data_IF_727877597578
#
_entry.id   IF_727877597578
#
_cell.length_a   1.000
_cell.length_b   1.000
_cell.length_c   1.000
_cell.angle_alpha   90.00
_cell.angle_beta   90.00
_cell.angle_gamma   90.00
#
_symmetry.space_group_name_H-M   'P 1'
#
loop_
_entity.id
_entity.type
_entity.pdbx_description
1 polymer ?
#
# COMPACT_ATOMS: atom_id res chain seq x y z
N UNK A 1 -28.70 49.50 -55.90
CA UNK A 1 -29.51 50.22 -54.54
C UNK A 1 -29.11 48.82 -53.39
N UNK A 2 -28.68 50.00 -52.88
CA UNK A 2 -28.41 51.27 -51.68
C UNK A 2 -28.89 50.11 -49.71
N UNK A 3 -27.98 50.33 -48.94
CA UNK A 3 -27.79 51.02 -47.73
C UNK A 3 -27.69 50.04 -46.82
N UNK A 4 -26.81 50.11 -46.01
CA UNK A 4 -26.17 50.60 -44.36
C UNK A 4 -27.92 50.58 -44.02
N UNK A 5 -28.26 49.91 -42.41
CA UNK A 5 -28.08 50.52 -41.04
C UNK A 5 -27.64 49.31 -39.75
N UNK A 6 -26.24 50.10 -39.12
CA UNK A 6 -26.62 49.75 -37.78
C UNK A 6 -28.10 50.19 -36.80
N UNK A 7 -28.13 49.41 -35.96
CA UNK A 7 -28.78 50.33 -34.74
C UNK A 7 -29.13 49.13 -33.43
N UNK A 8 -28.29 49.45 -32.55
CA UNK A 8 -28.18 49.09 -31.30
C UNK A 8 -29.26 49.68 -29.94
N UNK A 9 -29.80 48.42 -29.54
CA UNK A 9 -31.30 48.75 -28.37
C UNK A 9 -31.13 48.02 -27.47
N UNK A 10 -30.44 48.47 -26.06
CA UNK A 10 -30.83 48.01 -24.58
C UNK A 10 -32.75 47.60 -24.30
N UNK A 11 -32.75 47.32 -23.13
CA UNK A 11 -33.46 46.47 -22.99
C UNK A 11 -33.34 45.89 -21.45
N UNK A 12 -32.94 45.92 -20.46
CA UNK A 12 -33.19 44.75 -19.11
C UNK A 12 -34.55 44.68 -18.92
N UNK A 13 -34.63 43.58 -17.92
CA UNK A 13 -35.16 44.03 -16.98
C UNK A 13 -36.37 42.57 -15.93
N UNK A 14 -36.12 42.14 -15.11
CA UNK A 14 -37.08 41.16 -14.43
C UNK A 14 -37.74 40.27 -14.83
N UNK A 15 -37.94 38.81 -14.47
CA UNK A 15 -38.26 38.45 -12.77
C UNK A 15 -39.77 37.71 -12.70
N UNK A 16 -39.52 36.44 -11.92
CA UNK A 16 -40.42 35.72 -11.42
C UNK A 16 -41.59 35.06 -12.06
N UNK A 17 -42.29 33.69 -12.03
CA UNK A 17 -41.83 32.41 -10.38
C UNK A 17 -42.84 31.87 -10.69
N UNK A 18 -42.87 30.40 -10.53
CA UNK A 18 -44.02 29.55 -10.47
C UNK A 18 -44.95 29.03 -11.11
N UNK A 19 -45.19 28.16 -11.53
CA UNK A 19 -44.99 26.25 -10.62
C UNK A 19 -45.63 25.43 -10.80
N UNK A 20 -44.52 24.25 -10.43
CA UNK A 20 -44.25 23.38 -10.02
C UNK A 20 -45.19 22.16 -10.78
N UNK A 21 -44.67 21.07 -10.95
CA UNK A 21 -44.97 19.47 -10.73
C UNK A 21 -45.12 18.32 -11.29
N UNK A 22 -44.05 17.64 -11.37
CA UNK A 22 -43.83 16.37 -11.36
C UNK A 22 -42.84 15.81 -10.25
N UNK A 23 -42.92 14.84 -9.54
CA UNK A 23 -41.85 14.18 -8.51
C UNK A 23 -41.16 13.19 -9.39
N UNK A 24 -39.88 12.98 -8.93
CA UNK A 24 -39.08 11.68 -9.17
C UNK A 24 -38.07 11.91 -8.65
N UNK A 25 -37.45 11.47 -7.24
CA UNK A 25 -36.46 11.32 -6.49
C UNK A 25 -35.85 9.97 -7.20
N UNK A 26 -34.64 10.42 -7.38
CA UNK A 26 -33.59 9.10 -7.02
C UNK A 26 -32.08 9.95 -6.56
N UNK A 27 -31.42 9.42 -5.85
CA UNK A 27 -29.95 10.55 -5.91
C UNK A 27 -29.21 9.96 -6.32
N UNK A 28 -28.00 10.45 -6.83
CA UNK A 28 -26.71 9.97 -6.85
C UNK A 28 -26.17 11.39 -7.56
N UNK A 29 -25.52 12.43 -6.24
CA UNK A 29 -24.34 13.28 -6.41
C UNK A 29 -22.93 12.48 -6.86
N UNK A 30 -22.09 13.06 -7.30
CA UNK A 30 -20.48 13.22 -7.49
C UNK A 30 -20.60 13.74 -9.08
N UNK A 31 -20.54 15.06 -9.04
CA UNK A 31 -19.94 16.23 -9.35
C UNK A 31 -18.62 16.02 -8.83
N UNK A 32 -17.36 16.63 -9.88
CA UNK A 32 -17.16 17.93 -10.84
C UNK A 32 -15.80 17.47 -12.19
N UNK A 33 -15.78 18.06 -13.22
CA UNK A 33 -14.95 18.39 -14.15
C UNK A 33 -14.48 20.19 -14.03
N UNK A 34 -13.86 20.09 -13.80
CA UNK A 34 -12.39 21.24 -14.63
C UNK A 34 -13.23 22.99 -14.39
N UNK A 35 -11.69 23.47 -14.46
CA UNK A 35 -11.16 25.59 -14.45
C UNK A 35 -11.15 25.63 -13.47
N UNK A 36 -9.91 26.60 -13.74
CA UNK A 36 -9.66 28.12 -13.21
C UNK A 36 -8.74 28.62 -12.88
N UNK A 37 -7.84 28.98 -13.04
CA UNK A 37 -6.84 30.20 -12.86
C UNK A 37 -6.70 31.12 -12.51
N UNK A 38 -6.29 31.96 -11.51
CA UNK A 38 -6.35 33.14 -11.49
C UNK A 38 -4.73 34.24 -10.71
N UNK A 39 -4.11 34.26 -11.78
CA UNK A 39 -2.52 34.90 -10.95
C UNK A 39 -2.98 36.39 -10.18
N UNK A 40 -1.96 36.91 -9.57
CA UNK A 40 -1.28 38.15 -9.44
C UNK A 40 -1.99 38.89 -8.13
N UNK A 41 -0.87 39.21 -8.09
CA UNK A 41 0.34 40.55 -8.46
C UNK A 41 1.58 40.67 -6.57
N UNK A 42 2.07 40.18 -6.14
CA UNK A 42 3.79 41.20 -5.60
C UNK A 42 4.53 39.99 -5.49
N UNK A 43 5.21 40.04 -6.94
CA UNK A 43 6.24 39.37 -7.10
C UNK A 43 7.34 40.37 -6.77
N UNK A 44 8.57 40.54 -5.73
CA UNK A 44 10.01 40.15 -5.89
C UNK A 44 10.95 39.52 -5.32
N UNK A 45 10.19 39.94 -3.81
CA UNK A 45 11.41 39.33 -3.13
C UNK A 45 10.95 37.81 -2.44
N UNK A 46 9.95 37.89 -2.66
CA UNK A 46 9.02 35.84 -2.21
C UNK A 46 9.79 35.14 -3.19
N UNK A 47 10.37 35.47 -4.83
CA UNK A 47 10.99 33.82 -4.85
C UNK A 47 12.15 33.26 -4.93
N UNK A 48 12.77 33.94 -3.52
CA UNK A 48 14.25 33.41 -3.57
C UNK A 48 13.88 32.08 -2.40
N UNK A 49 12.76 32.60 -1.43
CA UNK A 49 12.26 31.82 -0.04
C UNK A 49 11.14 30.75 -0.71
N UNK A 50 10.64 30.75 -1.59
CA UNK A 50 9.66 30.16 -2.59
C UNK A 50 10.43 29.01 -3.11
N UNK A 51 11.54 29.47 -3.58
CA UNK A 51 12.20 28.63 -4.27
C UNK A 51 13.56 27.38 -3.82
N UNK A 52 13.43 28.27 -2.30
CA UNK A 52 13.85 26.98 -1.28
C UNK A 52 13.12 26.26 -0.45
N UNK A 53 11.61 26.96 0.02
CA UNK A 53 10.84 25.79 -0.07
C UNK A 53 10.11 25.10 -0.94
N UNK A 54 10.10 24.98 -2.36
CA UNK A 54 9.73 24.28 -3.04
C UNK A 54 10.82 23.27 -3.53
N UNK A 55 11.89 24.10 -3.03
CA UNK A 55 13.06 22.61 -3.11
C UNK A 55 12.94 21.86 -2.03
N UNK A 56 12.08 22.44 -0.46
CA UNK A 56 12.49 21.58 0.82
C UNK A 56 11.36 20.62 0.77
N UNK A 57 9.84 20.80 0.20
CA UNK A 57 8.62 20.52 0.02
C UNK A 57 8.95 19.18 -1.31
N UNK A 58 9.49 19.80 -2.16
CA UNK A 58 9.55 18.47 -3.65
C UNK A 58 10.71 17.31 -3.12
N UNK A 59 11.80 17.48 -2.18
CA UNK A 59 12.80 16.56 -1.61
C UNK A 59 11.64 15.93 -0.34
N UNK A 60 11.10 16.79 0.35
CA UNK A 60 10.11 15.54 1.28
C UNK A 60 9.30 15.12 0.68
N UNK A 61 8.62 15.49 -0.64
CA UNK A 61 7.54 14.35 -1.45
C UNK A 61 8.34 13.28 -1.58
N UNK A 62 9.51 13.18 -2.48
CA UNK A 62 10.53 12.16 -2.80
C UNK A 62 10.78 11.36 -1.77
N UNK A 63 10.90 11.86 -0.60
CA UNK A 63 11.25 11.23 0.32
C UNK A 63 10.00 9.88 0.88
N UNK A 64 8.64 10.86 1.04
CA UNK A 64 7.71 10.10 1.44
C UNK A 64 7.04 8.86 -0.05
N UNK A 65 7.42 9.63 -1.13
CA UNK A 65 7.09 8.37 -2.40
C UNK A 65 7.86 7.24 -2.32
N UNK A 66 9.27 7.22 -1.73
CA UNK A 66 10.49 6.80 -1.88
C UNK A 66 9.91 5.60 -0.32
N UNK A 67 9.21 6.04 0.73
CA UNK A 67 8.72 5.50 1.75
C UNK A 67 7.94 4.31 1.54
N UNK A 68 6.68 4.97 0.76
CA UNK A 68 5.49 4.38 0.54
C UNK A 68 5.96 2.97 -0.38
N UNK A 69 6.79 3.26 -1.17
CA UNK A 69 6.88 2.86 -2.20
C UNK A 69 7.97 1.09 -1.08
N UNK A 70 8.41 1.85 -0.89
CA UNK A 70 9.19 0.64 0.38
C UNK A 70 8.35 -0.24 0.99
N UNK A 71 6.82 0.24 1.62
CA UNK A 71 6.24 -0.37 2.82
C UNK A 71 5.37 -1.15 1.93
N UNK A 72 5.15 -0.77 0.32
CA UNK A 72 3.93 -1.68 -0.49
C UNK A 72 5.09 -2.86 -0.76
N UNK A 73 6.22 -2.36 -1.35
CA UNK A 73 6.88 -3.65 -1.24
C UNK A 73 7.53 -5.20 0.15
N UNK A 74 7.10 -4.27 0.66
CA UNK A 74 7.56 -5.01 2.37
C UNK A 74 5.94 -5.98 2.42
N UNK A 75 4.54 -5.50 2.56
CA UNK A 75 3.84 -5.65 2.37
C UNK A 75 3.47 -6.76 1.06
N UNK A 76 3.56 -7.13 0.52
CA UNK A 76 3.69 -7.48 -0.95
C UNK A 76 4.55 -8.49 -0.83
N UNK A 77 6.05 -8.34 -0.44
CA UNK A 77 6.89 -9.52 -0.13
C UNK A 77 6.56 -10.10 1.06
N UNK A 78 6.29 -9.83 2.18
CA UNK A 78 5.41 -10.49 3.72
C UNK A 78 4.74 -11.31 3.01
N UNK A 79 3.23 -10.96 2.06
CA UNK A 79 2.16 -11.66 1.93
C UNK A 79 2.76 -13.01 0.84
N UNK A 80 3.80 -12.92 0.16
CA UNK A 80 4.01 -13.83 -1.02
C UNK A 80 5.41 -14.59 0.21
N UNK A 81 5.62 -14.26 0.93
CA UNK A 81 6.44 -15.13 1.89
C UNK A 81 5.33 -16.28 2.67
N UNK A 82 4.63 -15.50 3.42
CA UNK A 82 3.56 -16.22 4.06
C UNK A 82 2.82 -16.89 3.05
N UNK A 83 2.49 -16.85 2.12
CA UNK A 83 1.70 -17.69 0.77
C UNK A 83 2.98 -19.09 0.75
N UNK A 84 4.08 -18.48 0.64
CA UNK A 84 4.97 -19.84 0.19
C UNK A 84 5.33 -20.95 1.77
N UNK A 85 5.80 -20.05 2.69
CA UNK A 85 5.48 -20.82 4.00
C UNK A 85 4.84 -21.78 4.28
N UNK A 86 3.07 -21.03 4.10
CA UNK A 86 2.25 -22.21 4.45
C UNK A 86 2.33 -22.91 2.73
N UNK A 87 2.52 -23.17 1.76
CA UNK A 87 2.43 -24.12 0.55
C UNK A 87 3.60 -25.15 1.05
N UNK A 88 5.39 -24.53 0.93
CA UNK A 88 6.14 -25.29 2.00
C UNK A 88 5.54 -26.41 2.88
N UNK A 89 4.87 -25.80 4.03
CA UNK A 89 4.47 -26.36 5.47
C UNK A 89 3.34 -27.64 4.72
N UNK A 90 2.78 -27.17 3.80
CA UNK A 90 1.34 -28.24 3.25
C UNK A 90 2.10 -28.99 2.48
N UNK A 91 2.85 -28.93 2.33
CA UNK A 91 3.81 -29.88 1.06
C UNK A 91 4.80 -31.03 1.88
N UNK A 92 5.26 -29.82 2.94
CA UNK A 92 5.96 -31.28 4.38
C UNK A 92 5.34 -31.93 4.84
N UNK A 93 3.98 -31.95 5.62
CA UNK A 93 2.83 -32.40 5.90
C UNK A 93 1.97 -33.52 4.93
N UNK A 94 2.42 -33.36 3.64
CA UNK A 94 1.15 -34.46 3.01
C UNK A 94 1.91 -35.54 2.90
N UNK A 95 1.49 -36.31 3.21
CA UNK A 95 2.13 -38.25 2.93
C UNK A 95 2.34 -38.43 1.10
N UNK A 96 1.62 -37.65 0.79
CA UNK A 96 1.45 -38.23 -0.77
C UNK A 96 2.44 -37.41 -2.08
N UNK A 97 3.68 -36.70 -1.16
CA UNK A 97 4.23 -35.80 -1.22
C UNK A 97 5.65 -36.79 -1.13
N UNK A 98 6.61 -36.57 -2.39
CA UNK A 98 8.28 -36.91 -1.80
C UNK A 98 8.92 -36.06 -1.89
N UNK A 99 10.07 -36.32 -0.91
CA UNK A 99 11.04 -35.52 -0.60
C UNK A 99 11.40 -34.69 -1.90
N UNK A 100 11.46 -35.00 -3.19
CA UNK A 100 11.55 -34.28 -4.52
C UNK A 100 10.79 -32.75 -4.49
N UNK A 101 9.47 -33.49 -4.59
CA UNK A 101 8.39 -32.07 -4.26
C UNK A 101 8.56 -31.38 -2.98
N UNK A 102 9.04 -31.66 -2.29
CA UNK A 102 9.54 -30.74 -0.99
C UNK A 102 10.55 -30.02 -1.44
N UNK A 103 11.38 -30.42 -2.05
CA UNK A 103 12.62 -29.91 -2.10
C UNK A 103 12.43 -28.53 -3.21
N UNK A 104 11.59 -28.92 -4.43
CA UNK A 104 11.24 -28.08 -5.36
C UNK A 104 10.68 -27.18 -4.65
N UNK A 105 9.65 -27.45 -3.95
CA UNK A 105 8.74 -26.26 -2.99
C UNK A 105 9.67 -25.35 -2.42
N UNK A 106 10.92 -25.66 -2.05
CA UNK A 106 11.75 -25.23 -1.02
C UNK A 106 12.51 -24.12 -1.92
N UNK A 107 13.07 -24.95 -3.00
CA UNK A 107 14.18 -24.41 -3.74
C UNK A 107 13.20 -23.48 -4.72
N UNK A 108 12.90 -23.66 -5.41
CA UNK A 108 12.09 -22.75 -6.87
C UNK A 108 10.94 -21.68 -5.84
N UNK A 109 10.50 -21.84 -4.99
CA UNK A 109 9.55 -20.95 -4.62
C UNK A 109 9.50 -20.41 -3.13
N UNK A 110 9.80 -21.13 -2.02
CA UNK A 110 10.15 -20.51 0.01
C UNK A 110 11.30 -19.43 -0.68
N UNK A 111 12.64 -20.30 -0.85
CA UNK A 111 14.13 -19.82 -0.68
C UNK A 111 13.87 -18.25 -1.59
N UNK A 112 13.73 -18.13 -2.68
CA UNK A 112 13.43 -16.73 -3.69
C UNK A 112 12.04 -16.16 -2.32
N UNK A 113 11.30 -16.20 -2.23
CA UNK A 113 10.46 -15.30 -1.41
C UNK A 113 10.70 -14.89 -0.19
N UNK A 114 11.22 -15.90 0.74
CA UNK A 114 12.71 -15.49 2.00
C UNK A 114 13.54 -14.27 1.49
N UNK A 115 13.86 -14.94 0.35
CA UNK A 115 15.45 -13.71 -0.04
C UNK A 115 14.52 -11.98 -0.24
N UNK A 116 13.18 -12.52 -0.87
CA UNK A 116 12.60 -11.17 -1.30
C UNK A 116 12.02 -10.25 0.05
N UNK A 117 11.66 -11.51 0.57
CA UNK A 117 11.30 -10.64 2.23
C UNK A 117 12.46 -9.91 2.67
N UNK A 118 13.61 -10.73 2.92
CA UNK A 118 14.66 -9.98 3.70
C UNK A 118 15.37 -8.70 2.74
N UNK A 119 15.40 -8.84 1.86
CA UNK A 119 15.56 -7.02 0.87
C UNK A 119 14.66 -6.57 1.12
N UNK A 120 13.17 -6.70 1.10
CA UNK A 120 12.11 -5.90 1.76
C UNK A 120 12.12 -4.96 3.29
N UNK A 121 12.44 -6.00 4.08
CA UNK A 121 12.69 -5.42 5.14
C UNK A 121 14.26 -4.74 5.38
N UNK A 122 14.82 -4.40 4.59
CA UNK A 122 16.36 -3.88 4.50
C UNK A 122 16.15 -2.64 4.13
N UNK A 123 15.23 -2.49 2.49
CA UNK A 123 15.08 -1.58 1.98
C UNK A 123 14.16 -0.62 3.22
N UNK A 124 12.59 -1.24 4.04
CA UNK A 124 12.01 -0.39 4.44
C UNK A 124 12.61 0.26 5.76
N UNK A 125 14.02 -0.91 6.24
CA UNK A 125 14.50 -0.20 7.55
C UNK A 125 16.01 0.73 7.49
N UNK A 126 16.15 1.03 5.76
CA UNK A 126 16.29 2.60 5.31
C UNK A 126 16.20 3.45 5.51
N UNK A 127 14.77 3.16 5.07
CA UNK A 127 13.79 5.05 4.74
C UNK A 127 12.69 4.47 5.76
N UNK A 128 12.79 3.97 6.86
CA UNK A 128 11.67 4.46 8.11
C UNK A 128 12.47 4.90 9.10
N UNK A 129 11.83 5.68 9.87
CA UNK A 129 12.29 6.80 11.03
C UNK A 129 12.42 5.87 12.05
N UNK A 130 13.58 6.28 12.79
CA UNK A 130 14.00 5.82 14.07
C UNK A 130 12.99 4.92 15.16
N UNK A 131 11.32 5.64 15.14
CA UNK A 131 10.78 5.25 16.17
C UNK A 131 9.88 3.72 15.61
N UNK A 132 9.63 4.34 14.08
CA UNK A 132 9.66 2.84 13.62
C UNK A 132 10.29 1.38 13.60
N UNK A 133 11.70 1.37 13.43
CA UNK A 133 12.44 0.30 13.51
C UNK A 133 11.96 -0.33 14.50
N UNK A 134 11.25 -0.28 15.30
CA UNK A 134 11.04 -1.81 16.25
C UNK A 134 9.67 -2.29 15.74
N UNK A 135 8.84 -1.67 15.18
CA UNK A 135 8.09 -2.44 14.43
C UNK A 135 8.71 -3.26 12.86
N UNK A 136 9.23 -2.75 12.87
CA UNK A 136 10.07 -3.49 11.45
C UNK A 136 11.01 -4.89 12.28
N UNK A 137 11.19 -4.49 13.33
CA UNK A 137 11.97 -5.62 13.66
C UNK A 137 10.67 -6.93 14.61
N UNK A 138 10.31 -6.66 15.14
CA UNK A 138 9.33 -7.57 15.28
C UNK A 138 8.20 -8.03 13.85
N UNK A 139 8.51 -7.14 13.14
CA UNK A 139 7.85 -8.49 11.82
C UNK A 139 9.49 -9.48 11.26
N UNK A 140 10.26 -9.09 11.54
CA UNK A 140 11.65 -9.63 11.43
C UNK A 140 11.30 -10.88 11.90
N UNK A 141 11.03 -10.52 13.49
CA UNK A 141 11.30 -11.89 14.85
C UNK A 141 10.58 -12.43 14.17
N UNK A 142 8.99 -12.31 14.05
CA UNK A 142 7.82 -13.25 13.44
C UNK A 142 8.14 -13.97 12.05
N UNK A 143 8.78 -13.08 11.58
CA UNK A 143 9.02 -13.46 9.53
C UNK A 143 10.31 -15.31 10.14
N UNK A 144 11.61 -14.57 10.84
CA UNK A 144 11.91 -16.08 11.25
C UNK A 144 11.12 -17.31 11.83
N UNK A 145 10.52 -16.65 12.70
CA UNK A 145 9.74 -17.75 13.77
C UNK A 145 8.20 -18.45 13.04
N UNK A 146 8.41 -18.07 11.83
CA UNK A 146 7.66 -18.82 10.90
C UNK A 146 8.11 -19.40 9.88
N UNK A 147 9.58 -19.05 9.17
CA UNK A 147 10.46 -19.47 8.49
C UNK A 147 10.97 -20.93 9.55
N UNK A 148 11.32 -21.13 10.64
CA UNK A 148 11.30 -22.03 11.72
C UNK A 148 10.38 -23.41 11.41
N UNK A 149 9.48 -22.85 11.64
CA UNK A 149 8.20 -23.53 11.47
C UNK A 149 7.49 -24.23 9.89
N UNK A 150 8.00 -23.14 8.70
CA UNK A 150 7.84 -24.18 7.93
C UNK A 150 8.78 -24.70 7.62
N UNK A 151 9.93 -24.77 7.85
CA UNK A 151 10.91 -25.70 7.30
C UNK A 151 11.50 -27.06 8.37
N UNK A 152 10.86 -26.49 9.93
CA UNK A 152 11.21 -27.63 10.59
C UNK A 152 10.90 -29.38 10.33
N UNK A 153 10.14 -29.38 9.17
CA UNK A 153 9.81 -30.72 8.57
C UNK A 153 10.15 -30.80 7.02
N UNK A 154 10.95 -29.68 6.34
CA UNK A 154 11.29 -29.95 5.05
C UNK A 154 11.80 -31.22 4.73
N UNK A 155 13.30 -31.58 5.45
CA UNK A 155 13.86 -32.96 4.87
C UNK A 155 13.02 -34.09 5.39
N UNK A 156 12.23 -33.88 6.82
CA UNK A 156 11.81 -35.33 7.61
C UNK A 156 10.35 -35.35 7.27
N UNK A 157 9.56 -34.80 6.43
CA UNK A 157 8.20 -35.23 5.87
C UNK A 157 7.41 -35.11 7.31
N UNK A 158 6.26 -35.58 6.66
CA UNK A 158 5.35 -35.87 7.89
C UNK A 158 5.38 -36.79 9.10
N UNK A 159 6.15 -37.61 8.80
CA UNK A 159 6.86 -38.79 9.74
C UNK A 159 6.74 -38.01 11.26
N UNK A 160 6.02 -38.76 12.36
CA UNK A 160 6.18 -38.03 13.54
C UNK A 160 5.72 -36.87 13.99
N UNK A 161 5.40 -35.89 12.95
CA UNK A 161 4.72 -34.63 13.02
C UNK A 161 2.97 -34.23 13.92
N UNK A 162 2.78 -34.07 15.09
CA UNK A 162 1.73 -33.38 15.50
C UNK A 162 1.48 -32.91 14.59
N UNK A 163 0.16 -33.03 14.01
CA UNK A 163 -0.57 -31.96 12.67
C UNK A 163 -1.43 -31.17 13.16
N UNK A 164 -1.91 -31.40 14.24
CA UNK A 164 -2.60 -29.95 15.11
C UNK A 164 -1.73 -29.13 15.83
N UNK A 165 -1.03 -29.76 16.12
CA UNK A 165 0.46 -28.70 16.95
C UNK A 165 0.72 -27.99 15.80
N UNK A 166 1.64 -28.47 14.85
CA UNK A 166 2.47 -27.55 14.16
C UNK A 166 1.52 -26.54 13.51
N UNK A 167 0.36 -26.80 12.72
CA UNK A 167 -0.73 -25.92 12.34
C UNK A 167 -1.19 -24.62 13.20
N UNK A 168 -1.25 -25.48 14.55
CA UNK A 168 -1.78 -24.10 15.73
C UNK A 168 -1.02 -23.29 15.66
N UNK A 169 0.68 -23.82 15.80
CA UNK A 169 1.67 -22.72 16.04
C UNK A 169 2.00 -22.26 15.06
N UNK A 170 1.84 -22.74 13.45
CA UNK A 170 2.05 -22.04 12.26
C UNK A 170 1.11 -20.94 11.79
N UNK A 171 -0.44 -21.18 12.43
CA UNK A 171 -1.05 -20.08 12.09
C UNK A 171 -1.47 -19.31 12.93
N UNK A 172 -1.17 -19.20 14.59
CA UNK A 172 -1.18 -18.24 15.40
C UNK A 172 0.14 -17.46 14.55
N UNK A 173 1.37 -17.92 14.36
CA UNK A 173 2.33 -17.15 13.84
C UNK A 173 2.48 -16.22 12.65
N UNK A 174 1.74 -16.91 11.67
CA UNK A 174 0.64 -16.11 10.80
C UNK A 174 0.21 -15.27 11.05
N UNK A 175 -0.94 -15.03 12.07
CA UNK A 175 -1.68 -14.03 12.49
C UNK A 175 -0.88 -12.86 13.24
N UNK A 176 -0.17 -13.01 14.22
CA UNK A 176 1.26 -12.23 14.87
C UNK A 176 1.96 -11.49 13.52
N UNK A 177 2.18 -11.96 12.65
CA UNK A 177 2.98 -11.59 11.85
C UNK A 177 2.26 -10.36 10.23
N UNK A 178 1.08 -11.19 10.55
CA UNK A 178 -0.17 -9.96 9.86
C UNK A 178 -0.64 -9.17 10.35
N UNK A 179 -0.85 -9.12 12.27
CA UNK A 179 -1.05 -7.71 12.51
C UNK A 179 -0.12 -6.66 13.14
N UNK A 180 1.21 -7.54 12.83
CA UNK A 180 2.59 -6.70 13.02
C UNK A 180 3.21 -5.87 11.39
N UNK A 181 2.44 -6.53 11.08
CA UNK A 181 2.51 -5.70 9.37
C UNK A 181 1.71 -4.71 8.96
N UNK A 182 -0.10 -4.80 9.84
CA UNK A 182 -0.84 -3.87 9.94
C UNK A 182 -0.19 -2.80 11.01
N UNK A 183 0.15 -3.28 11.95
CA UNK A 183 0.53 -1.90 13.06
C UNK A 183 1.47 -1.28 12.18
N UNK A 184 2.26 -1.90 11.77
CA UNK A 184 3.68 -0.92 10.91
C UNK A 184 3.02 0.07 9.92
N UNK A 185 1.54 -0.91 9.12
CA UNK A 185 1.26 0.24 7.88
C UNK A 185 0.22 0.90 8.24
N UNK A 186 -0.57 1.06 9.18
CA UNK A 186 -1.34 1.97 9.97
C UNK A 186 -0.53 3.02 10.38
N UNK A 187 0.47 2.70 11.31
CA UNK A 187 1.22 3.99 11.51
C UNK A 187 1.97 4.57 10.60
N UNK A 188 2.22 3.72 9.45
CA UNK A 188 2.74 4.50 8.32
C UNK A 188 1.72 5.59 7.43
N UNK A 189 0.79 5.21 7.20
CA UNK A 189 -0.44 5.92 6.56
C UNK A 189 -0.31 7.25 7.65
N UNK A 190 -0.10 7.36 9.20
CA UNK A 190 -0.49 8.78 9.44
C UNK A 190 0.42 9.56 9.53
N UNK A 191 1.89 9.48 9.08
CA UNK A 191 2.87 10.17 8.66
C UNK A 191 2.63 10.28 7.40
N UNK A 192 1.91 10.44 6.54
CA UNK A 192 1.94 11.04 5.04
C UNK A 192 0.38 12.05 4.73
N UNK A 193 0.28 12.17 5.88
CA UNK A 193 -0.89 13.39 6.49
C UNK A 193 0.19 14.32 6.88
#
# INVERSE_FOLDING_TARGET
MTKDKDTTGDGAGNERRGQRGQRGTTVAVLAGALIGALAGLTGSTLAYFEAKDTHSQEADARRADIRRAAYVELAASTNKYVQQATQLLAVSLDPAKSAEQRQRQFDDRYAPANTDLARAVTTARLVTTPERRRDLEKIGVLSARLGELATARYVRGPEGADLKKTGAEFDETVRRQQAALQTFMDRAADESL
#
